data_IF_577588103280
#
_entry.id   IF_577588103280
#
_cell.length_a   1.000
_cell.length_b   1.000
_cell.length_c   1.000
_cell.angle_alpha   90.00
_cell.angle_beta   90.00
_cell.angle_gamma   90.00
#
_symmetry.space_group_name_H-M   'P 1'
#
loop_
_entity.id
_entity.type
_entity.pdbx_description
1 polymer ?
#
# COMPACT_ATOMS: atom_id res chain seq x y z
N UNK A 1 -4.81 6.32 2.87
CA UNK A 1 -6.55 5.83 2.90
C UNK A 1 -6.18 6.39 4.11
N UNK A 2 -8.49 6.99 4.49
CA UNK A 2 -8.71 7.56 5.63
C UNK A 2 -8.42 6.61 6.80
N UNK A 3 -8.40 4.71 6.47
CA UNK A 3 -8.19 3.80 7.42
C UNK A 3 -7.00 4.04 8.08
N UNK A 4 -5.77 4.39 7.26
CA UNK A 4 -4.43 4.44 8.13
C UNK A 4 -4.06 5.64 8.45
N UNK A 5 -4.81 7.00 8.50
CA UNK A 5 -4.93 8.16 9.09
C UNK A 5 -5.86 7.97 10.21
N UNK A 6 -6.86 6.93 10.30
CA UNK A 6 -7.77 7.19 11.63
C UNK A 6 -8.74 7.62 11.60
N UNK A 7 -9.11 8.17 10.77
CA UNK A 7 -10.26 8.73 10.70
C UNK A 7 -11.40 8.53 9.46
N UNK A 8 -11.67 7.15 9.08
CA UNK A 8 -12.56 6.41 8.55
C UNK A 8 -13.94 6.01 9.19
N UNK A 9 -15.02 5.65 8.51
CA UNK A 9 -15.69 5.24 8.54
C UNK A 9 -16.20 3.73 8.51
N UNK A 10 -17.20 3.27 9.11
CA UNK A 10 -17.38 2.06 8.72
C UNK A 10 -17.64 1.86 7.15
N UNK A 11 -18.10 2.30 6.75
CA UNK A 11 -18.56 1.92 4.97
C UNK A 11 -16.55 2.48 4.29
N UNK A 12 -15.99 3.18 4.50
CA UNK A 12 -14.45 3.62 3.90
C UNK A 12 -14.19 2.27 3.45
N UNK A 13 -13.65 2.49 2.09
CA UNK A 13 -12.83 1.34 1.41
C UNK A 13 -11.37 1.32 2.21
N UNK A 14 -10.89 0.29 1.47
CA UNK A 14 -9.68 0.38 2.02
C UNK A 14 -8.45 0.64 1.02
N UNK A 15 -7.73 1.64 0.88
CA UNK A 15 -6.46 1.98 -0.08
C UNK A 15 -5.19 1.07 0.74
N UNK A 16 -4.77 0.02 -0.20
CA UNK A 16 -3.85 -0.58 0.19
C UNK A 16 -2.89 -0.38 -1.18
N UNK A 17 -1.39 -0.49 -0.77
CA UNK A 17 -0.05 -0.47 -2.24
C UNK A 17 0.32 -1.67 -1.52
N UNK A 18 0.67 -2.23 -2.64
CA UNK A 18 1.78 -3.62 -2.70
C UNK A 18 2.72 -3.08 -3.67
N UNK A 19 4.17 -3.53 -2.51
CA UNK A 19 5.37 -2.83 -3.62
C UNK A 19 6.05 -4.42 -3.88
N UNK A 20 6.34 -4.80 -5.18
CA UNK A 20 7.14 -5.53 -5.42
C UNK A 20 8.79 -5.44 -6.22
N UNK A 21 10.26 -5.86 -5.76
CA UNK A 21 11.38 -5.62 -6.30
C UNK A 21 11.20 -5.13 -8.03
N UNK A 22 9.96 -5.90 -8.46
CA UNK A 22 9.70 -5.95 -10.31
C UNK A 22 8.51 -5.64 -10.43
N UNK A 23 8.00 -5.41 -11.35
CA UNK A 23 6.32 -5.52 -11.88
C UNK A 23 6.65 -5.44 -13.06
N UNK A 24 6.50 -6.91 -13.87
CA UNK A 24 6.71 -7.28 -15.21
C UNK A 24 5.40 -7.37 -15.99
N UNK A 25 4.68 -7.25 -15.22
CA UNK A 25 2.69 -7.05 -15.64
C UNK A 25 1.84 -6.94 -14.64
N UNK A 26 1.73 -5.54 -14.50
CA UNK A 26 1.05 -4.59 -13.81
C UNK A 26 -0.54 -5.33 -13.61
N UNK A 27 -1.01 -5.69 -14.61
CA UNK A 27 -2.07 -5.39 -14.94
C UNK A 27 -2.96 -7.45 -14.60
N UNK A 28 -1.82 -8.18 -14.84
CA UNK A 28 -1.76 -9.42 -14.29
C UNK A 28 -1.42 -9.67 -12.67
N UNK A 29 -0.47 -8.90 -12.47
CA UNK A 29 -0.83 -8.92 -10.66
C UNK A 29 -1.60 -8.72 -9.91
N UNK A 30 -1.99 -6.83 -10.45
CA UNK A 30 -3.19 -6.84 -9.78
C UNK A 30 -4.72 -7.75 -9.78
N UNK A 31 -4.63 -7.89 -11.04
CA UNK A 31 -5.86 -9.26 -10.99
C UNK A 31 -5.87 -10.40 -9.96
N UNK A 32 -4.58 -10.85 -10.37
CA UNK A 32 -4.26 -11.96 -9.15
C UNK A 32 -4.32 -11.59 -7.47
N UNK A 33 -4.16 -10.73 -6.89
CA UNK A 33 -3.87 -9.90 -5.57
C UNK A 33 -5.16 -9.52 -5.23
N UNK A 34 -6.23 -8.98 -6.87
CA UNK A 34 -7.78 -8.61 -6.05
C UNK A 34 -8.12 -9.67 -5.90
N UNK A 35 -8.20 -11.22 -6.51
CA UNK A 35 -8.50 -12.67 -6.51
C UNK A 35 -8.10 -13.00 -5.23
N UNK A 36 -7.48 -12.51 -4.38
CA UNK A 36 -7.05 -12.90 -2.90
C UNK A 36 -7.88 -12.34 -1.64
N UNK A 37 -8.92 -11.48 -2.44
CA UNK A 37 -9.49 -10.29 -1.08
C UNK A 37 -10.37 -11.23 -0.31
N UNK A 38 -11.13 -11.04 0.61
CA UNK A 38 -12.44 -11.92 0.72
C UNK A 38 -13.75 -11.13 0.26
N UNK A 39 -14.50 -12.00 0.12
CA UNK A 39 -15.80 -11.44 -0.82
C UNK A 39 -16.47 -10.32 0.11
N UNK A 40 -16.77 -9.48 -0.11
CA UNK A 40 -17.21 -7.76 0.30
C UNK A 40 -16.48 -7.34 1.00
N UNK A 41 -15.29 -7.49 0.83
CA UNK A 41 -14.08 -6.22 1.16
C UNK A 41 -14.03 -4.97 0.31
N UNK A 42 -14.28 -3.93 0.04
CA UNK A 42 -14.17 -2.82 -0.95
C UNK A 42 -12.70 -2.23 -0.75
N UNK A 43 -11.89 -2.22 -1.84
CA UNK A 43 -10.28 -2.33 -1.71
C UNK A 43 -9.74 -1.80 -3.18
N UNK A 44 -9.41 -0.69 -2.81
CA UNK A 44 -8.22 0.51 -3.92
C UNK A 44 -7.39 -0.65 -3.56
N UNK A 45 -6.69 -0.89 -5.00
CA UNK A 45 -4.95 -1.61 -4.54
C UNK A 45 -4.43 -1.18 -5.74
N UNK A 46 -3.14 -0.38 -5.30
CA UNK A 46 -1.70 0.24 -5.78
C UNK A 46 -1.21 -0.76 -5.84
N UNK A 47 -0.02 -1.60 -7.47
CA UNK A 47 0.25 -2.56 -7.13
C UNK A 47 1.91 -1.39 -7.74
N UNK A 48 2.80 -1.66 -7.20
CA UNK A 48 4.60 -0.78 -7.12
C UNK A 48 5.70 -1.54 -7.56
N UNK A 49 6.46 -1.01 -8.21
CA UNK A 49 7.81 -1.91 -8.01
C UNK A 49 8.69 -0.79 -6.92
N UNK A 50 9.66 -1.11 -6.77
CA UNK A 50 10.63 -0.25 -5.57
C UNK A 50 10.88 0.87 -6.57
N UNK A 51 11.32 0.98 -7.94
CA UNK A 51 11.50 2.10 -8.32
C UNK A 51 10.46 2.88 -8.52
N UNK A 52 9.11 3.05 -8.69
CA UNK A 52 8.06 3.81 -8.54
C UNK A 52 8.23 4.32 -6.70
N UNK A 53 9.07 3.94 -6.06
CA UNK A 53 9.23 4.42 -4.46
C UNK A 53 9.81 6.25 -4.61
N UNK A 54 10.61 6.49 -6.16
CA UNK A 54 11.26 7.52 -6.31
C UNK A 54 10.33 8.68 -6.84
N UNK A 55 9.20 8.32 -7.44
CA UNK A 55 7.83 8.99 -7.81
C UNK A 55 7.28 10.23 -6.86
N UNK A 56 7.48 10.86 -7.16
CA UNK A 56 7.20 12.25 -5.91
C UNK A 56 5.37 12.28 -5.41
N UNK A 57 4.82 11.83 -6.72
CA UNK A 57 3.51 11.72 -6.71
C UNK A 57 3.15 10.65 -5.73
N UNK A 58 3.78 9.03 -5.84
CA UNK A 58 4.19 7.80 -5.18
C UNK A 58 4.53 8.00 -3.90
N UNK A 59 5.14 9.27 -3.47
CA UNK A 59 5.78 9.37 -2.13
C UNK A 59 4.67 10.41 -1.61
N UNK A 60 3.96 11.34 -2.18
CA UNK A 60 3.14 12.04 -1.59
C UNK A 60 2.00 11.59 -1.39
N UNK A 61 1.56 9.94 -1.66
CA UNK A 61 0.16 9.68 -1.52
C UNK A 61 0.73 8.06 -0.50
N UNK A 62 1.85 8.08 -0.40
CA UNK A 62 2.31 6.90 0.42
C UNK A 62 2.68 7.69 2.38
N UNK A 63 2.53 8.93 2.03
CA UNK A 63 2.49 9.88 3.46
C UNK A 63 1.66 9.57 4.52
N UNK A 64 2.50 9.30 5.71
CA UNK A 64 1.65 8.56 7.16
C UNK A 64 1.13 7.28 6.64
N UNK A 65 1.58 7.05 5.52
CA UNK A 65 0.90 5.22 5.38
C UNK A 65 1.39 4.13 6.85
N UNK A 66 0.24 3.10 6.91
CA UNK A 66 0.88 2.26 7.92
C UNK A 66 1.32 1.16 7.04
N UNK A 67 2.44 0.81 7.69
CA UNK A 67 3.31 -0.34 7.02
C UNK A 67 2.75 -2.09 7.92
N UNK A 68 1.80 -2.55 7.00
CA UNK A 68 1.58 -3.98 7.46
C UNK A 68 2.35 -4.96 7.08
N UNK A 69 3.54 -5.13 6.18
CA UNK A 69 4.20 -5.94 5.71
C UNK A 69 5.71 -5.41 5.41
N UNK A 70 6.96 -5.51 5.76
CA UNK A 70 7.75 -5.22 4.86
C UNK A 70 8.77 -6.61 5.03
N UNK A 71 8.86 -7.25 3.94
CA UNK A 71 10.16 -8.12 3.46
C UNK A 71 11.23 -7.91 2.30
N UNK A 72 10.85 -6.94 2.00
CA UNK A 72 11.69 -5.82 1.71
C UNK A 72 12.83 -4.31 1.96
N UNK A 73 12.83 -5.08 3.12
CA UNK A 73 13.42 -4.01 3.75
C UNK A 73 13.62 -2.94 3.78
N UNK A 74 12.12 -1.95 3.64
CA UNK A 74 11.74 -0.74 2.98
C UNK A 74 11.62 0.33 3.93
N UNK A 75 11.48 -0.74 5.23
CA UNK A 75 11.06 0.74 6.99
C UNK A 75 11.44 1.68 6.40
N UNK A 76 13.01 1.89 6.63
CA UNK A 76 13.92 3.35 6.69
C UNK A 76 13.39 4.19 6.12
N UNK A 77 12.73 3.84 4.18
CA UNK A 77 13.31 4.53 4.00
C UNK A 77 11.44 5.12 3.75
N UNK A 78 10.43 4.05 4.18
CA UNK A 78 9.29 4.60 4.31
C UNK A 78 8.92 5.46 5.82
N UNK A 79 9.53 5.17 6.99
CA UNK A 79 9.34 5.88 8.29
C UNK A 79 9.88 7.14 8.00
N UNK A 80 10.55 7.56 7.06
CA UNK A 80 11.13 9.05 6.39
C UNK A 80 9.89 9.57 5.73
N UNK A 81 9.15 9.15 5.24
CA UNK A 81 7.78 9.69 5.23
C UNK A 81 6.36 9.70 5.68
N UNK A 82 7.11 9.96 7.09
CA UNK A 82 6.09 9.74 7.93
C UNK A 82 5.10 8.68 8.74
N UNK A 83 5.54 7.27 7.95
CA UNK A 83 5.09 5.80 7.89
C UNK A 83 5.02 5.58 9.21
N UNK A 84 4.28 4.62 9.58
CA UNK A 84 4.49 3.92 10.97
C UNK A 84 3.90 2.60 10.60
N UNK A 85 4.73 1.29 11.51
CA UNK A 85 4.58 0.09 11.49
C UNK A 85 3.03 -0.26 12.09
N UNK A 86 2.31 -1.22 11.78
CA UNK A 86 1.07 -1.71 12.41
C UNK A 86 1.40 -2.21 13.16
N UNK A 87 0.98 -1.77 14.34
CA UNK A 87 1.16 -2.45 16.35
C UNK A 87 -0.12 -3.64 16.02
N UNK A 88 0.77 -4.96 16.38
CA UNK A 88 -0.17 -6.01 16.34
C UNK A 88 -0.85 -6.24 17.58
#
# INVERSE_FOLDING_TARGET
GSRARGDYMPYSDYDVAVVFRKVPDERELMLRIRGLKPGGLSLDLLVLSVDDLSDPVIREMLKGCVILYDGLDLRDSLLGLGCRLMQG
#
